data_IF_472974211510
#
_entry.id   IF_472974211510
#
_cell.length_a   1.000
_cell.length_b   1.000
_cell.length_c   1.000
_cell.angle_alpha   90.00
_cell.angle_beta   90.00
_cell.angle_gamma   90.00
#
_symmetry.space_group_name_H-M   'P 1'
#
loop_
_entity.id
_entity.type
_entity.pdbx_description
1 polymer ?
#
# COMPACT_ATOMS: atom_id res chain seq x y z
N UNK A 1 -16.11 -7.20 4.65
CA UNK A 1 -15.36 -6.93 3.12
C UNK A 1 -14.34 -8.56 2.52
N UNK A 2 -13.68 -8.78 3.50
CA UNK A 2 -12.86 -10.30 3.28
C UNK A 2 -13.22 -11.24 3.02
N UNK A 3 -14.67 -11.20 3.29
CA UNK A 3 -15.18 -12.65 2.67
C UNK A 3 -16.00 -12.24 1.93
N UNK A 4 -16.30 -11.36 0.75
CA UNK A 4 -17.10 -10.69 -0.11
C UNK A 4 -18.17 -10.10 0.66
N UNK A 5 -18.51 -9.99 1.56
CA UNK A 5 -19.70 -9.70 1.95
C UNK A 5 -19.44 -7.75 1.78
N UNK A 6 -20.09 -6.94 1.31
CA UNK A 6 -20.24 -5.50 1.11
C UNK A 6 -21.28 -5.29 1.70
N UNK A 7 -22.35 -5.83 2.40
CA UNK A 7 -23.38 -5.49 3.30
C UNK A 7 -23.13 -4.88 4.73
N UNK A 8 -23.63 -3.76 4.41
CA UNK A 8 -23.06 -3.24 6.28
C UNK A 8 -23.76 -3.90 7.31
N UNK A 9 -25.23 -4.61 7.29
CA UNK A 9 -26.10 -5.15 8.45
C UNK A 9 -24.88 -6.68 8.18
N UNK A 10 -25.21 -7.19 7.29
CA UNK A 10 -24.17 -8.52 7.08
C UNK A 10 -23.18 -8.40 7.80
N UNK A 11 -22.50 -7.57 7.15
CA UNK A 11 -20.85 -7.57 8.12
C UNK A 11 -20.89 -6.89 9.60
N UNK A 12 -21.74 -6.06 10.04
CA UNK A 12 -21.81 -5.68 11.46
C UNK A 12 -22.52 -7.41 12.23
N UNK A 13 -23.54 -8.03 11.38
CA UNK A 13 -24.34 -9.20 12.23
C UNK A 13 -23.17 -9.93 12.45
N UNK A 14 -22.45 -10.42 11.20
CA UNK A 14 -21.11 -11.43 10.95
C UNK A 14 -19.62 -11.22 12.31
N UNK A 15 -19.73 -9.72 12.06
CA UNK A 15 -18.37 -9.17 13.30
C UNK A 15 -18.89 -9.54 14.72
N UNK A 16 -20.21 -8.99 14.84
CA UNK A 16 -21.34 -9.37 15.82
C UNK A 16 -20.53 -10.94 16.48
N UNK A 17 -21.09 -12.21 15.79
CA UNK A 17 -21.51 -13.16 15.52
C UNK A 17 -19.77 -13.77 16.26
N UNK A 18 -18.85 -13.27 15.44
CA UNK A 18 -17.53 -13.77 15.87
C UNK A 18 -17.30 -13.18 17.33
N UNK A 19 -17.61 -11.86 17.61
CA UNK A 19 -17.10 -11.39 18.89
C UNK A 19 -17.66 -12.11 19.99
N UNK A 20 -18.91 -12.65 19.98
CA UNK A 20 -19.61 -13.74 20.53
C UNK A 20 -19.16 -15.09 20.95
N UNK A 21 -18.69 -15.61 19.75
CA UNK A 21 -17.72 -16.59 19.88
C UNK A 21 -16.63 -16.87 20.59
N UNK A 22 -15.95 -15.71 20.22
CA UNK A 22 -14.77 -15.17 20.50
C UNK A 22 -14.50 -15.37 22.46
N UNK A 23 -15.75 -14.53 23.34
CA UNK A 23 -16.22 -14.50 24.12
C UNK A 23 -16.85 -15.83 24.74
N UNK A 24 -17.57 -16.07 24.07
CA UNK A 24 -17.71 -17.60 24.73
C UNK A 24 -16.66 -18.73 24.94
N UNK A 25 -15.65 -18.44 24.05
CA UNK A 25 -14.40 -19.56 24.06
C UNK A 25 -13.66 -19.08 25.15
N UNK A 26 -13.55 -17.65 25.27
CA UNK A 26 -12.41 -17.19 26.90
C UNK A 26 -13.26 -17.36 28.03
N UNK A 27 -15.18 -18.28 28.29
CA UNK A 27 -15.90 -18.48 29.11
C UNK A 27 -16.51 -16.79 29.64
N UNK A 28 -16.42 -16.31 28.91
CA UNK A 28 -17.44 -14.81 29.39
C UNK A 28 -18.89 -14.91 29.55
N UNK A 29 -19.89 -14.84 30.00
CA UNK A 29 -21.34 -14.77 30.21
C UNK A 29 -21.86 -13.59 28.92
N UNK A 30 -22.22 -13.28 27.96
CA UNK A 30 -22.60 -13.02 26.80
C UNK A 30 -24.35 -12.85 26.92
N UNK A 31 -24.61 -11.32 26.65
CA UNK A 31 -25.70 -11.26 25.95
C UNK A 31 -25.95 -11.53 24.69
N UNK A 32 -26.87 -12.13 24.15
CA UNK A 32 -27.02 -12.61 23.12
C UNK A 32 -28.06 -11.54 22.79
N UNK A 33 -28.50 -10.34 22.41
CA UNK A 33 -29.73 -9.51 22.12
C UNK A 33 -29.73 -8.17 21.21
N UNK A 34 -28.21 -8.54 20.43
CA UNK A 34 -28.44 -7.39 19.07
C UNK A 34 -29.01 -8.01 17.63
N UNK A 35 -29.42 -7.90 16.97
CA UNK A 35 -30.05 -7.70 16.06
C UNK A 35 -30.14 -6.54 15.28
N UNK A 36 -28.92 -6.45 14.07
CA UNK A 36 -28.65 -4.97 13.35
C UNK A 36 -29.31 -5.23 12.07
N UNK A 37 -30.90 -4.32 12.07
CA UNK A 37 -31.83 -3.92 11.31
C UNK A 37 -31.12 -2.89 10.25
N UNK A 38 -30.58 -2.99 8.85
CA UNK A 38 -30.22 -2.26 7.98
C UNK A 38 -31.47 -1.74 7.19
N UNK A 39 -31.51 -0.46 6.30
CA UNK A 39 -31.94 -0.48 5.69
C UNK A 39 -31.88 -1.15 4.49
N UNK A 40 -32.41 -1.18 3.43
CA UNK A 40 -33.05 -2.08 2.41
C UNK A 40 -31.16 -2.55 1.95
N UNK A 41 -30.98 -3.79 1.29
CA UNK A 41 -29.38 -4.25 0.89
C UNK A 41 -29.28 -3.49 -0.48
N UNK A 42 -28.82 -2.58 -0.89
CA UNK A 42 -27.87 -2.25 -2.01
C UNK A 42 -27.05 -3.85 -2.49
N UNK A 43 -27.48 -4.28 -3.43
CA UNK A 43 -26.87 -5.18 -4.09
C UNK A 43 -25.70 -4.62 -4.91
N UNK A 44 -24.22 -4.63 -4.52
CA UNK A 44 -23.49 -4.55 -5.10
C UNK A 44 -23.22 -6.01 -6.45
N UNK A 45 -23.90 -5.26 -7.54
CA UNK A 45 -23.36 -6.56 -8.75
C UNK A 45 -21.27 -7.03 -8.33
N UNK A 46 -20.99 -8.12 -9.04
CA UNK A 46 -19.75 -8.58 -8.82
C UNK A 46 -19.47 -8.03 -9.56
N UNK A 47 -18.53 -6.89 -9.46
CA UNK A 47 -18.10 -6.05 -11.19
C UNK A 47 -16.62 -6.97 -10.67
N UNK A 48 -16.91 -7.26 -11.75
CA UNK A 48 -15.29 -8.28 -12.16
C UNK A 48 -14.28 -7.33 -11.93
N UNK A 49 -13.09 -7.37 -11.62
CA UNK A 49 -11.97 -5.77 -11.87
C UNK A 49 -11.49 -6.00 -13.01
N UNK A 50 -12.53 -5.56 -14.48
CA UNK A 50 -11.44 -5.76 -15.57
C UNK A 50 -10.32 -5.00 -15.61
N UNK A 51 -9.39 -4.73 -15.80
CA UNK A 51 -8.01 -3.96 -15.91
C UNK A 51 -9.09 -2.97 -16.93
N UNK A 52 -9.11 -1.59 -16.43
CA UNK A 52 -9.66 -0.52 -17.44
C UNK A 52 -8.62 0.03 -18.52
N UNK A 53 -8.39 -0.82 -19.29
CA UNK A 53 -7.80 0.04 -20.35
C UNK A 53 -8.46 0.68 -21.41
N UNK A 54 -7.99 2.37 -21.04
CA UNK A 54 -8.91 3.13 -22.46
C UNK A 54 -9.02 2.14 -23.72
N UNK A 55 -10.36 1.77 -23.87
CA UNK A 55 -10.27 1.23 -25.15
C UNK A 55 -9.53 -0.40 -25.59
N UNK A 56 -10.24 -1.26 -25.62
CA UNK A 56 -9.50 -2.48 -26.47
C UNK A 56 -8.44 -2.15 -27.25
N UNK A 57 -8.22 -0.64 -27.70
CA UNK A 57 -6.61 -0.45 -28.68
C UNK A 57 -5.88 -0.82 -28.06
N UNK A 58 -4.86 -1.89 -28.69
CA UNK A 58 -3.37 -1.74 -28.42
C UNK A 58 -2.94 -0.46 -27.89
N UNK A 59 -1.75 -0.76 -27.14
CA UNK A 59 -1.36 0.59 -26.24
C UNK A 59 -0.38 1.07 -27.63
N UNK A 60 -0.75 2.25 -28.15
CA UNK A 60 -0.20 2.77 -29.19
C UNK A 60 1.22 3.33 -29.09
N UNK A 61 1.99 2.88 -30.00
CA UNK A 61 3.33 3.75 -29.88
C UNK A 61 2.54 5.47 -30.13
N UNK A 62 3.37 6.12 -28.84
CA UNK A 62 3.17 7.17 -28.21
C UNK A 62 2.14 8.00 -27.24
N UNK A 63 1.38 6.73 -26.48
CA UNK A 63 0.31 6.89 -26.03
C UNK A 63 0.72 6.17 -24.32
N UNK A 64 1.01 6.87 -23.52
CA UNK A 64 1.14 6.31 -21.95
C UNK A 64 0.87 5.85 -21.21
N UNK A 65 0.27 4.60 -20.93
CA UNK A 65 -0.68 4.14 -19.64
C UNK A 65 -0.03 3.84 -18.70
N UNK A 66 -0.02 4.66 -17.86
CA UNK A 66 0.61 4.96 -16.48
C UNK A 66 -0.24 3.59 -15.85
N UNK A 67 0.49 2.96 -15.11
CA UNK A 67 0.38 1.75 -14.42
C UNK A 67 0.66 2.60 -12.76
N UNK A 68 2.05 2.60 -12.42
CA UNK A 68 2.56 3.23 -10.89
C UNK A 68 3.54 4.47 -11.39
N UNK A 69 2.86 5.08 -11.12
CA UNK A 69 3.32 7.23 -11.23
C UNK A 69 4.08 7.62 -10.42
N UNK A 70 4.53 6.34 -9.01
CA UNK A 70 6.04 6.73 -8.48
C UNK A 70 7.18 6.57 -9.14
N UNK A 71 7.20 5.54 -9.96
CA UNK A 71 8.78 4.91 -10.80
C UNK A 71 7.88 5.02 -12.80
N UNK A 72 6.96 5.74 -13.08
CA UNK A 72 6.72 6.01 -14.07
C UNK A 72 6.77 4.93 -14.69
N UNK A 73 6.00 3.82 -14.04
CA UNK A 73 6.38 2.33 -14.78
C UNK A 73 4.51 2.47 -15.81
N UNK A 74 4.37 2.26 -17.44
CA UNK A 74 3.87 2.03 -18.19
C UNK A 74 3.28 0.73 -18.23
N UNK A 75 1.83 0.26 -19.00
CA UNK A 75 1.21 -0.80 -19.77
C UNK A 75 2.63 -1.51 -20.40
N UNK A 76 2.82 -0.59 -21.37
CA UNK A 76 3.87 -0.73 -22.52
C UNK A 76 5.15 -1.63 -21.56
N UNK A 77 5.68 -1.28 -20.30
CA UNK A 77 7.03 -2.05 -19.92
C UNK A 77 6.44 -3.74 -19.12
N UNK A 78 5.36 -3.27 -18.61
CA UNK A 78 4.45 -4.75 -18.35
C UNK A 78 4.64 -5.80 -19.19
N UNK A 79 3.84 -5.35 -20.61
CA UNK A 79 4.15 -6.00 -21.64
C UNK A 79 5.33 -6.68 -22.23
N UNK A 80 6.54 -5.43 -21.86
CA UNK A 80 7.59 -5.88 -22.11
C UNK A 80 8.11 -7.06 -21.67
N UNK A 81 8.19 -7.03 -20.16
CA UNK A 81 8.46 -7.56 -19.28
C UNK A 81 7.61 -9.00 -19.28
N UNK A 82 6.56 -9.30 -19.78
CA UNK A 82 6.26 -10.40 -19.82
C UNK A 82 6.60 -11.02 -21.51
N UNK A 83 6.87 -10.42 -22.32
CA UNK A 83 7.84 -10.62 -23.51
C UNK A 83 8.87 -11.14 -23.39
N UNK A 84 9.87 -10.72 -22.59
CA UNK A 84 10.97 -11.14 -22.24
C UNK A 84 11.17 -12.25 -21.09
N UNK A 85 10.16 -12.95 -20.48
CA UNK A 85 10.04 -14.02 -19.95
C UNK A 85 9.90 -13.71 -18.36
N UNK A 86 9.75 -12.58 -17.95
CA UNK A 86 9.30 -12.03 -16.53
C UNK A 86 8.20 -12.28 -16.04
N UNK A 87 7.79 -13.55 -15.99
CA UNK A 87 6.12 -14.57 -15.82
C UNK A 87 5.32 -13.75 -14.50
N UNK A 88 6.54 -14.12 -13.49
CA UNK A 88 6.11 -14.00 -11.94
C UNK A 88 6.01 -12.58 -11.41
N UNK A 89 5.03 -12.20 -10.55
CA UNK A 89 4.71 -10.64 -10.00
C UNK A 89 5.59 -10.25 -9.53
N UNK A 90 6.44 -11.47 -9.15
CA UNK A 90 7.68 -10.29 -8.40
C UNK A 90 9.03 -10.48 -9.28
N UNK A 91 8.98 -10.82 -10.37
CA UNK A 91 9.77 -10.71 -10.99
C UNK A 91 10.09 -9.65 -12.19
N UNK A 92 8.44 -9.34 -12.79
CA UNK A 92 8.03 -8.35 -13.07
C UNK A 92 8.20 -7.10 -12.13
N UNK A 93 8.54 -6.77 -11.05
CA UNK A 93 7.82 -6.19 -10.39
C UNK A 93 9.54 -5.43 -10.01
N UNK A 94 10.61 -6.06 -9.90
CA UNK A 94 12.03 -5.84 -9.82
C UNK A 94 12.43 -5.48 -11.61
N UNK A 95 12.19 -6.50 -12.43
CA UNK A 95 12.10 -5.90 -13.69
C UNK A 95 11.75 -3.80 -14.24
N UNK A 96 10.69 -3.83 -13.77
CA UNK A 96 9.74 -2.76 -14.17
C UNK A 96 9.82 -1.60 -13.17
N UNK A 97 10.09 -1.74 -11.50
CA UNK A 97 10.00 -1.17 -10.92
C UNK A 97 8.36 -1.16 -10.21
N UNK A 98 7.94 -1.38 -10.54
CA UNK A 98 6.51 -1.29 -10.54
C UNK A 98 6.08 -2.15 -8.91
N UNK A 99 5.75 -0.96 -7.96
CA UNK A 99 5.44 -1.36 -6.62
C UNK A 99 6.06 -1.29 -5.86
N UNK A 100 7.18 -0.64 -6.11
CA UNK A 100 8.93 -0.55 -5.51
C UNK A 100 9.11 0.62 -4.68
N UNK A 101 8.16 1.67 -5.01
CA UNK A 101 7.98 2.97 -4.32
C UNK A 101 7.82 3.32 -2.91
N UNK A 102 7.76 4.71 -2.25
CA UNK A 102 7.51 4.60 -0.75
C UNK A 102 5.85 3.88 -0.46
N UNK A 103 4.70 4.01 -1.39
CA UNK A 103 3.82 3.15 -1.55
C UNK A 103 3.83 1.82 -1.04
N UNK A 104 4.48 1.03 -1.68
CA UNK A 104 4.72 -0.28 -1.79
C UNK A 104 3.48 -0.87 -2.76
N UNK A 105 3.29 -0.11 -3.57
CA UNK A 105 2.61 -0.74 -4.88
C UNK A 105 1.02 -0.92 -4.29
N UNK A 106 0.65 0.02 -3.24
CA UNK A 106 -0.80 0.75 -2.85
C UNK A 106 -1.90 0.98 -3.85
N UNK A 107 -1.27 1.84 -4.73
CA UNK A 107 -2.32 2.39 -6.05
C UNK A 107 -1.92 2.07 -7.29
N UNK A 108 -0.39 1.19 -7.69
CA UNK A 108 -0.36 0.37 -8.72
C UNK A 108 -0.67 -0.88 -8.39
N UNK A 109 -0.63 -1.77 -7.94
CA UNK A 109 -0.93 -3.33 -7.60
C UNK A 109 -1.90 -3.69 -8.58
N UNK A 110 -2.84 -3.35 -7.94
CA UNK A 110 -3.92 -3.60 -8.81
C UNK A 110 -4.27 -3.58 -10.24
N UNK A 111 -3.89 -2.49 -10.24
CA UNK A 111 -3.83 -2.58 -12.19
C UNK A 111 -2.56 -3.35 -12.80
N UNK A 112 -1.56 -3.49 -12.07
CA UNK A 112 -0.30 -4.11 -12.62
C UNK A 112 -0.99 -5.70 -12.71
N UNK A 113 -1.89 -6.14 -11.80
CA UNK A 113 -2.03 -7.44 -11.61
C UNK A 113 -3.16 -7.98 -12.72
N UNK A 114 -4.06 -6.64 -12.60
CA UNK A 114 -4.92 -7.22 -13.72
C UNK A 114 -4.90 -7.13 -15.33
N UNK A 115 -3.72 -6.12 -15.49
CA UNK A 115 -2.91 -6.23 -16.54
C UNK A 115 -2.57 -7.48 -16.80
N UNK A 116 -1.59 -7.91 -16.11
CA UNK A 116 -0.87 -9.49 -15.98
C UNK A 116 -1.87 -10.28 -15.98
N UNK A 117 -3.11 -10.50 -15.48
CA UNK A 117 -4.01 -11.34 -15.38
C UNK A 117 -4.67 -11.28 -17.02
N UNK A 118 -5.02 -10.38 -17.49
CA UNK A 118 -5.69 -10.06 -19.06
C UNK A 118 -4.09 -10.78 -19.99
N UNK A 119 -3.06 -10.87 -20.28
CA UNK A 119 -1.59 -11.20 -20.57
C UNK A 119 -1.76 -12.57 -20.62
N UNK A 120 -2.07 -13.31 -19.46
CA UNK A 120 -1.70 -14.88 -19.09
C UNK A 120 -3.33 -15.60 -19.33
N UNK A 121 -4.04 -14.85 -19.54
CA UNK A 121 -5.45 -15.30 -19.67
C UNK A 121 -5.69 -16.24 -18.07
N UNK A 122 -5.60 -15.63 -17.12
CA UNK A 122 -5.61 -16.36 -15.67
C UNK A 122 -6.25 -15.41 -14.80
N UNK A 123 -6.73 -16.18 -13.79
CA UNK A 123 -7.45 -15.28 -12.80
C UNK A 123 -6.79 -14.37 -12.06
N UNK A 124 -6.49 -13.48 -11.41
CA UNK A 124 -6.15 -12.53 -10.43
C UNK A 124 -4.95 -13.36 -9.11
N UNK A 125 -5.89 -14.19 -8.71
CA UNK A 125 -5.47 -14.73 -7.48
C UNK A 125 -4.50 -16.03 -7.93
N UNK A 126 -4.46 -16.68 -9.03
CA UNK A 126 -3.40 -16.97 -9.50
C UNK A 126 -2.34 -16.43 -10.31
N UNK A 127 -2.65 -15.26 -10.57
CA UNK A 127 -1.10 -14.00 -10.52
C UNK A 127 -0.32 -13.90 -9.20
N UNK A 128 -1.14 -13.76 -8.00
CA UNK A 128 -0.96 -13.30 -6.98
C UNK A 128 -0.52 -12.29 -6.62
N UNK A 129 0.34 -11.71 -5.79
CA UNK A 129 0.66 -10.53 -5.68
C UNK A 129 1.96 -10.03 -4.94
N UNK A 130 2.71 -8.60 -5.34
CA UNK A 130 3.77 -8.85 -4.84
C UNK A 130 4.48 -8.56 -3.36
N UNK A 131 5.27 -9.48 -2.57
CA UNK A 131 5.72 -9.16 -1.53
C UNK A 131 5.99 -8.17 -0.86
N UNK A 132 5.31 -7.25 0.14
CA UNK A 132 5.85 -5.97 0.63
C UNK A 132 6.87 -6.17 1.96
N UNK A 133 7.54 -4.69 1.22
CA UNK A 133 8.87 -4.71 2.30
C UNK A 133 8.27 -4.25 3.53
N UNK A 134 8.93 -4.21 4.92
CA UNK A 134 9.32 -3.04 5.63
C UNK A 134 10.07 -2.16 5.76
N UNK A 135 9.52 -0.52 5.76
CA UNK A 135 8.16 -0.75 6.90
C UNK A 135 6.73 0.02 5.84
N UNK A 136 6.01 -1.42 5.75
CA UNK A 136 4.76 -1.00 4.77
C UNK A 136 3.66 0.36 5.21
N UNK A 137 3.84 0.66 5.82
CA UNK A 137 3.32 1.88 6.80
C UNK A 137 4.56 2.66 7.19
N UNK A 138 4.20 4.29 6.04
CA UNK A 138 5.11 4.79 6.67
C UNK A 138 5.59 5.38 8.24
N UNK A 139 6.65 5.09 8.67
CA UNK A 139 7.11 5.14 10.27
C UNK A 139 7.92 6.70 10.13
N UNK A 140 7.84 7.59 10.74
CA UNK A 140 8.61 8.25 11.62
C UNK A 140 10.45 7.63 12.01
N UNK A 141 11.37 8.15 11.77
CA UNK A 141 12.72 8.34 12.41
C UNK A 141 12.20 8.36 13.72
N UNK A 142 11.66 9.20 14.46
CA UNK A 142 11.60 9.44 16.15
C UNK A 142 11.09 7.64 16.57
N UNK A 143 9.59 7.26 15.80
CA UNK A 143 9.10 6.28 16.22
C UNK A 143 9.83 4.98 16.45
N UNK A 144 10.58 4.92 15.15
CA UNK A 144 12.00 4.04 14.87
C UNK A 144 12.67 3.93 16.02
N UNK A 145 13.51 4.84 16.50
CA UNK A 145 14.25 5.30 17.69
C UNK A 145 13.71 4.99 18.67
N UNK A 146 12.63 5.44 18.69
CA UNK A 146 11.36 4.68 20.55
C UNK A 146 11.99 5.88 21.16
N UNK A 147 11.61 5.84 22.48
CA UNK A 147 11.59 7.08 23.60
C UNK A 147 13.19 7.17 24.35
N UNK A 148 13.80 5.92 24.41
CA UNK A 148 14.87 5.61 25.04
C UNK A 148 15.72 6.79 24.27
N UNK A 149 15.94 7.47 23.04
CA UNK A 149 16.74 8.25 22.57
C UNK A 149 17.07 9.36 22.89
N UNK A 150 15.37 10.34 23.03
CA UNK A 150 15.01 11.51 23.30
C UNK A 150 15.59 12.52 22.65
N UNK A 151 16.37 13.39 22.92
CA UNK A 151 16.83 14.50 22.80
C UNK A 151 18.44 14.31 21.77
N UNK A 152 18.92 12.71 21.89
CA UNK A 152 20.00 12.13 21.13
C UNK A 152 18.78 12.02 19.90
N UNK A 153 17.75 11.60 19.44
CA UNK A 153 17.30 11.61 18.27
C UNK A 153 18.42 12.16 16.91
N UNK A 154 18.00 13.88 16.76
CA UNK A 154 18.80 14.71 15.76
C UNK A 154 19.73 15.67 17.13
N UNK A 155 20.74 15.32 17.45
CA UNK A 155 21.53 15.82 18.08
C UNK A 155 22.20 17.20 17.62
N UNK A 156 21.95 18.73 17.77
CA UNK A 156 22.62 19.64 16.96
C UNK A 156 23.92 19.40 17.95
N UNK A 157 24.78 19.28 16.85
CA UNK A 157 26.64 19.94 17.19
C UNK A 157 26.78 21.14 16.91
N UNK A 158 28.02 21.57 18.22
CA UNK A 158 28.08 22.89 17.79
C UNK A 158 29.56 22.84 18.16
N UNK A 159 30.26 23.62 17.11
CA UNK A 159 32.08 24.22 17.34
C UNK A 159 32.22 24.68 18.71
N UNK A 160 33.04 24.85 19.59
CA UNK A 160 33.50 25.61 20.63
C UNK A 160 33.18 27.36 20.42
N UNK A 161 33.07 27.89 19.37
CA UNK A 161 32.97 28.93 18.91
C UNK A 161 31.88 29.62 18.69
N UNK A 162 31.09 28.38 18.04
CA UNK A 162 29.50 28.49 17.75
C UNK A 162 28.66 29.72 18.68
N UNK A 163 28.98 30.03 19.56
CA UNK A 163 28.13 31.22 20.41
C UNK A 163 28.70 33.06 19.75
N UNK A 164 30.13 32.68 19.82
CA UNK A 164 30.87 33.72 19.19
C UNK A 164 30.17 33.96 17.50
N UNK A 165 30.02 33.67 16.90
CA UNK A 165 29.49 33.18 15.50
C UNK A 165 28.20 33.76 15.58
N UNK A 166 27.11 33.23 16.63
CA UNK A 166 25.88 33.98 16.29
C UNK A 166 25.87 35.23 16.85
N UNK A 167 26.50 35.45 18.00
CA UNK A 167 26.68 37.02 18.64
C UNK A 167 27.28 38.32 17.91
N UNK A 168 27.70 37.56 16.57
CA UNK A 168 28.51 38.18 15.47
C UNK A 168 27.46 38.21 14.04
N UNK A 169 25.95 37.52 14.45
CA UNK A 169 25.44 37.46 13.23
C UNK A 169 25.47 36.45 12.19
N UNK A 170 26.52 35.74 12.56
CA UNK A 170 27.11 34.89 11.51
C UNK A 170 25.79 34.01 10.51
N UNK A 171 25.76 33.40 9.88
CA UNK A 171 25.20 32.48 9.00
C UNK A 171 25.09 31.55 8.87
N UNK A 172 24.18 30.39 9.51
CA UNK A 172 24.68 28.84 9.39
C UNK A 172 24.04 28.73 8.34
N UNK A 173 24.76 27.09 7.65
CA UNK A 173 24.42 26.37 6.69
C UNK A 173 24.37 24.78 7.53
N UNK A 174 23.55 24.19 7.54
CA UNK A 174 23.36 22.37 8.25
C UNK A 174 24.20 21.57 7.52
N UNK A 175 25.38 21.11 8.09
CA UNK A 175 25.83 19.99 7.54
C UNK A 175 25.65 18.91 8.18
N UNK A 176 24.76 17.81 7.90
CA UNK A 176 24.46 17.32 8.96
C UNK A 176 23.76 17.76 10.24
N UNK A 177 24.66 17.05 11.14
CA UNK A 177 24.41 17.17 12.89
C UNK A 177 25.11 18.70 13.48
N UNK A 178 25.62 19.45 12.28
CA UNK A 178 26.95 20.07 12.51
C UNK A 178 26.18 21.76 12.57
N UNK A 179 26.20 22.99 13.15
CA UNK A 179 25.99 23.94 12.88
C UNK A 179 27.11 25.15 13.09
#
# INVERSE_FOLDING_TARGET
>A
CNNGCFDLSKNLNHSYQEGLNAAKDLNYEVADNINWKGEEEISFTESSVEPYMLGKKKVTKGSKHFIDFQNDVTAADIFLAQREGYISVEHTKRYTTTGMGTDQGKTSNVNALALMSHIHEKPVDEIGHTTFRPPFSPQTFGAIAGRSVDHLFDPERRTSIHKWHEENNAVFEDVGQWK
#
